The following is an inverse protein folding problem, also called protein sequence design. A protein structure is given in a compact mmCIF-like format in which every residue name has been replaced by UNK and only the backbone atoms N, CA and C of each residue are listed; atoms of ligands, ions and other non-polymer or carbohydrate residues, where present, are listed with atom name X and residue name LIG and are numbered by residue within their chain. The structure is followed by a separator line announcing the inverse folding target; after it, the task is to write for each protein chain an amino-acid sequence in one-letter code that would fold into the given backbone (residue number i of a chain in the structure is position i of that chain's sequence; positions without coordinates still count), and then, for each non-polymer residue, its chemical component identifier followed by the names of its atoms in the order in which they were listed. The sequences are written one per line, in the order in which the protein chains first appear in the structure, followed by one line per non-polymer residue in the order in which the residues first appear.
data_IF_568452768127
#
_entry.id   IF_568452768127
#
_cell.length_a   1.000
_cell.length_b   1.000
_cell.length_c   1.000
_cell.angle_alpha   90.00
_cell.angle_beta   90.00
_cell.angle_gamma   90.00
#
_symmetry.space_group_name_H-M   'P 1'
#
loop_
_entity.id
_entity.type
_entity.pdbx_description
1 polymer ?
#
# COMPACT_ATOMS: atom_id res chain seq x y z
N UNK A 1 -17.59 30.66 2.38
CA UNK A 1 -17.81 29.28 1.66
C UNK A 1 -16.72 29.00 1.58
N UNK A 2 -16.37 28.52 2.34
CA UNK A 2 -14.84 27.53 2.19
C UNK A 2 -14.83 26.30 1.67
N UNK A 3 -14.02 26.45 -0.02
CA UNK A 3 -13.88 25.31 -0.58
C UNK A 3 -12.54 24.53 0.39
N UNK A 4 -13.34 23.34 0.96
CA UNK A 4 -12.29 22.33 1.60
C UNK A 4 -11.76 21.69 0.48
N UNK A 5 -10.33 22.13 -0.27
CA UNK A 5 -9.99 21.26 -1.62
C UNK A 5 -9.63 20.28 -0.22
N UNK A 6 -10.43 19.27 -1.08
CA UNK A 6 -10.10 16.98 -0.59
C UNK A 6 -9.05 16.74 -1.34
N UNK A 7 -8.11 17.24 -0.97
CA UNK A 7 -6.60 16.43 -1.17
C UNK A 7 -6.62 14.93 -1.98
N UNK A 8 -8.11 14.12 -1.76
CA UNK A 8 -8.03 12.93 -2.09
C UNK A 8 -9.21 12.72 -2.70
N UNK A 9 -8.95 13.27 -3.87
CA UNK A 9 -10.12 13.19 -4.97
C UNK A 9 -9.50 11.77 -6.41
N UNK A 10 -8.66 12.09 -6.21
CA UNK A 10 -7.76 11.19 -7.77
C UNK A 10 -6.45 10.79 -7.33
N UNK A 11 -5.39 10.75 -6.82
CA UNK A 11 -4.52 10.29 -5.70
C UNK A 11 -4.53 9.35 -5.30
N UNK A 12 -3.42 8.09 -5.59
CA UNK A 12 -3.05 6.86 -4.78
C UNK A 12 -2.32 6.96 -3.06
N UNK A 13 -3.13 7.61 -2.54
CA UNK A 13 -2.42 7.89 -0.92
C UNK A 13 -1.77 7.05 -0.65
N UNK A 14 -0.18 7.08 -0.56
CA UNK A 14 0.40 6.81 0.27
C UNK A 14 0.66 6.83 1.87
N UNK A 15 0.32 5.09 2.22
CA UNK A 15 0.12 5.47 3.72
C UNK A 15 1.15 5.85 4.48
N UNK A 16 1.20 6.44 5.82
CA UNK A 16 2.27 7.31 6.52
C UNK A 16 2.80 6.14 7.42
N UNK A 17 3.90 5.59 7.23
CA UNK A 17 4.56 4.34 8.61
C UNK A 17 4.76 5.06 9.48
N UNK A 18 4.19 4.35 10.17
CA UNK A 18 4.56 4.68 11.78
C UNK A 18 6.03 4.61 12.26
N UNK A 19 6.70 5.76 12.20
CA UNK A 19 7.90 6.03 12.48
C UNK A 19 8.36 5.10 14.01
N UNK A 20 9.10 3.60 13.89
CA UNK A 20 9.90 2.84 14.85
C UNK A 20 10.89 3.92 15.10
N UNK A 21 10.81 4.44 16.57
CA UNK A 21 12.34 5.15 16.81
C UNK A 21 13.76 3.92 17.16
N UNK A 22 13.30 3.13 17.32
CA UNK A 22 13.90 1.59 17.34
C UNK A 22 14.28 0.52 15.62
N UNK A 23 15.24 -0.19 14.96
CA UNK A 23 15.46 -1.15 14.61
C UNK A 23 15.48 -2.11 15.56
N UNK A 24 13.85 -2.74 15.96
CA UNK A 24 13.80 -3.62 16.55
C UNK A 24 12.70 -4.18 16.13
N UNK A 25 12.19 -5.01 17.25
CA UNK A 25 10.65 -6.10 16.91
C UNK A 25 9.26 -5.17 16.35
N UNK A 26 9.81 -3.77 16.91
CA UNK A 26 8.14 -2.59 16.79
C UNK A 26 8.10 -2.55 15.31
N UNK A 27 9.57 -2.48 14.95
CA UNK A 27 9.35 -2.90 13.06
C UNK A 27 8.63 -3.47 11.97
N UNK A 28 8.50 -5.12 12.48
CA UNK A 28 7.85 -6.04 12.61
C UNK A 28 5.94 -6.15 12.50
N UNK A 29 5.64 -4.97 13.31
CA UNK A 29 4.59 -4.88 13.85
C UNK A 29 3.61 -4.54 12.73
N UNK A 30 2.20 -5.43 13.02
CA UNK A 30 1.69 -5.17 11.23
C UNK A 30 1.49 -3.49 11.01
N UNK A 31 0.72 -2.58 12.07
CA UNK A 31 1.04 -1.14 12.13
C UNK A 31 1.89 -0.50 11.22
N UNK A 32 3.40 -1.12 11.76
CA UNK A 32 4.43 -0.52 10.69
C UNK A 32 4.89 -1.36 9.73
N UNK A 33 4.38 -2.67 9.12
CA UNK A 33 4.86 -3.23 8.17
C UNK A 33 3.69 -3.25 6.86
N UNK A 34 2.53 -3.30 7.13
CA UNK A 34 1.54 -3.40 6.31
C UNK A 34 1.00 -1.82 5.13
N UNK A 35 1.72 -0.95 5.97
CA UNK A 35 2.37 0.75 5.47
C UNK A 35 3.16 0.27 4.29
N UNK A 36 4.31 0.35 4.87
CA UNK A 36 5.57 -0.21 3.91
C UNK A 36 5.32 -0.88 2.95
N UNK A 37 4.84 -2.13 3.14
CA UNK A 37 3.82 -3.21 1.92
C UNK A 37 3.19 -2.48 1.31
N UNK A 38 2.08 -1.90 1.66
CA UNK A 38 0.94 -1.68 0.88
C UNK A 38 1.94 -0.42 -0.55
N UNK A 39 2.63 0.49 0.10
CA UNK A 39 3.40 1.38 -0.54
C UNK A 39 4.48 1.15 -1.32
N UNK A 40 4.66 -0.15 -1.49
CA UNK A 40 5.78 -0.88 -2.40
C UNK A 40 4.87 -1.04 -3.51
N UNK A 41 3.51 -1.59 -3.55
CA UNK A 41 2.63 -1.97 -4.29
C UNK A 41 2.58 -0.90 -5.57
N UNK A 42 2.59 -1.68 -6.53
CA UNK A 42 2.00 -0.90 -8.11
C UNK A 42 0.84 -0.03 -7.80
N UNK A 43 0.23 0.77 -8.69
CA UNK A 43 -1.04 1.39 -8.25
C UNK A 43 -2.40 0.81 -8.79
N UNK A 44 -2.24 0.56 -9.77
CA UNK A 44 -2.85 -0.70 -10.18
C UNK A 44 -3.54 -2.05 -9.31
N UNK A 45 -2.81 -2.40 -8.63
CA UNK A 45 -2.53 -3.13 -7.13
C UNK A 45 -3.64 -2.63 -5.66
N UNK A 46 -3.00 -1.43 -5.91
CA UNK A 46 -3.65 -0.58 -4.70
C UNK A 46 -5.01 0.46 -5.14
N UNK A 47 -5.21 0.84 -5.98
CA UNK A 47 -6.33 1.35 -6.64
C UNK A 47 -7.51 0.01 -7.10
N UNK A 48 -7.31 -1.20 -6.42
CA UNK A 48 -8.39 -2.02 -6.91
C UNK A 48 -9.73 -1.89 -6.23
N UNK A 49 -11.00 -1.93 -7.04
CA UNK A 49 -12.20 -1.38 -5.96
C UNK A 49 -12.89 -2.63 -5.49
N UNK A 50 -12.49 -3.81 -5.43
CA UNK A 50 -13.09 -4.94 -4.84
C UNK A 50 -11.74 -5.44 -3.90
N UNK A 51 -12.28 -6.82 -3.06
CA UNK A 51 -11.07 -7.36 -2.25
C UNK A 51 -10.83 -8.60 -3.10
N UNK A 52 -11.56 -9.05 -3.97
CA UNK A 52 -11.87 -9.96 -4.65
C UNK A 52 -10.30 -9.84 -5.77
N UNK A 53 -10.88 -8.52 -6.73
CA UNK A 53 -9.85 -8.11 -7.56
C UNK A 53 -8.07 -7.90 -6.83
N UNK A 54 -8.34 -6.59 -6.08
CA UNK A 54 -6.28 -6.67 -5.16
C UNK A 54 -6.09 -8.50 -5.09
N UNK A 55 -6.85 -9.41 -4.03
CA UNK A 55 -6.19 -10.69 -4.22
C UNK A 55 -5.76 -10.98 -5.54
N UNK A 56 -6.09 -11.15 -6.44
CA UNK A 56 -6.40 -11.23 -7.73
C UNK A 56 -4.51 -11.04 -8.00
N UNK A 57 -5.01 -9.42 -8.14
CA UNK A 57 -3.56 -8.72 -8.64
C UNK A 57 -2.53 -8.74 -8.38
N UNK A 58 -2.51 -8.92 -6.47
CA UNK A 58 -1.19 -9.13 -6.00
C UNK A 58 -0.88 -10.55 -6.08
N UNK A 59 -1.57 -11.12 -6.49
CA UNK A 59 -0.94 -12.67 -6.94
C UNK A 59 -0.07 -12.56 -7.89
N UNK A 60 -0.86 -12.04 -9.18
CA UNK A 60 -0.70 -11.88 -10.10
C UNK A 60 1.01 -11.15 -10.09
N UNK A 61 1.15 -9.68 -9.74
CA UNK A 61 2.19 -9.11 -9.14
C UNK A 61 3.22 -10.06 -8.75
N UNK A 62 3.00 -10.62 -7.77
CA UNK A 62 4.36 -10.95 -7.31
C UNK A 62 4.69 -12.48 -7.75
N UNK A 63 3.92 -13.49 -8.47
CA UNK A 63 4.18 -14.35 -8.94
C UNK A 63 5.01 -13.87 -10.81
N UNK A 64 4.69 -12.74 -11.14
CA UNK A 64 5.62 -12.16 -12.11
C UNK A 64 7.21 -11.50 -11.45
N UNK A 65 7.15 -11.24 -10.23
CA UNK A 65 8.50 -10.23 -9.44
C UNK A 65 8.62 -11.67 -9.37
N UNK A 66 9.01 -12.86 -9.13
CA UNK A 66 9.79 -14.08 -9.19
C UNK A 66 9.69 -15.27 -10.14
N UNK A 67 8.63 -15.48 -10.80
CA UNK A 67 8.72 -16.26 -12.42
C UNK A 67 9.04 -14.97 -13.25
N UNK A 68 8.74 -14.03 -13.67
CA UNK A 68 8.95 -12.95 -14.44
C UNK A 68 10.30 -12.24 -14.77
N UNK A 69 11.42 -13.02 -14.94
CA UNK A 69 12.79 -12.58 -15.35
C UNK A 69 13.39 -13.32 -15.88
#
# INVERSE_FOLDING_TARGET
MSIDHLRSAHQSMTLVPSKSKHVKYGERSFKTAAPKLRNSLPSYVRDCQTLQSFKRQLKTYYYEQVCGN
#
